data_IF_292769331060
#
_entry.id   IF_292769331060
#
_cell.length_a   1.000
_cell.length_b   1.000
_cell.length_c   1.000
_cell.angle_alpha   90.00
_cell.angle_beta   90.00
_cell.angle_gamma   90.00
#
_symmetry.space_group_name_H-M   'P 1'
#
loop_
_entity.id
_entity.type
_entity.pdbx_description
1 polymer ?
#
# COMPACT_ATOMS: atom_id res chain seq x y z
N UNK A 1 32.45 -26.01 -48.03
CA UNK A 1 33.30 -25.41 -48.22
C UNK A 1 33.81 -25.62 -46.73
N UNK A 2 35.45 -27.05 -46.80
CA UNK A 2 35.75 -26.74 -45.44
C UNK A 2 35.06 -26.43 -43.71
N UNK A 3 34.55 -27.95 -42.95
CA UNK A 3 35.25 -28.97 -42.37
C UNK A 3 36.85 -28.45 -41.69
N UNK A 4 36.77 -28.38 -40.59
CA UNK A 4 37.09 -29.82 -39.05
C UNK A 4 36.99 -29.86 -37.87
N UNK A 5 36.63 -30.92 -37.37
CA UNK A 5 37.46 -31.56 -37.25
C UNK A 5 38.16 -31.71 -35.74
N UNK A 6 37.86 -32.78 -34.90
CA UNK A 6 37.78 -33.63 -34.44
C UNK A 6 37.43 -33.75 -32.84
N UNK A 7 36.94 -35.07 -32.44
CA UNK A 7 36.46 -35.16 -31.20
C UNK A 7 37.49 -35.34 -30.12
N UNK A 8 37.07 -35.50 -28.56
CA UNK A 8 36.76 -36.53 -27.50
C UNK A 8 36.37 -36.57 -26.24
N UNK A 9 35.63 -37.68 -26.12
CA UNK A 9 34.82 -37.67 -25.11
C UNK A 9 35.87 -37.82 -23.77
N UNK A 10 35.22 -37.08 -22.46
CA UNK A 10 36.18 -37.26 -21.08
C UNK A 10 35.15 -36.62 -20.26
N UNK A 11 34.67 -37.51 -19.58
CA UNK A 11 34.02 -37.53 -18.35
C UNK A 11 34.19 -36.51 -17.52
N UNK A 12 33.49 -35.41 -17.10
CA UNK A 12 33.97 -34.72 -15.52
C UNK A 12 32.67 -34.25 -15.05
N UNK A 13 32.06 -34.70 -13.96
CA UNK A 13 30.94 -34.76 -13.57
C UNK A 13 31.32 -33.20 -12.97
N UNK A 14 30.59 -32.48 -13.42
CA UNK A 14 30.22 -31.07 -12.96
C UNK A 14 28.55 -31.02 -12.65
N UNK A 15 28.05 -31.11 -11.51
CA UNK A 15 27.20 -30.53 -10.40
C UNK A 15 26.60 -29.70 -11.18
N UNK A 16 25.02 -29.85 -11.57
CA UNK A 16 24.22 -28.66 -11.70
C UNK A 16 23.89 -28.00 -10.49
N UNK A 17 24.75 -27.08 -9.83
CA UNK A 17 24.42 -26.28 -8.77
C UNK A 17 22.61 -25.69 -9.69
N UNK A 18 21.89 -26.02 -9.61
CA UNK A 18 20.32 -25.01 -9.98
C UNK A 18 20.34 -24.08 -8.80
N UNK A 19 20.35 -22.93 -9.40
CA UNK A 19 20.38 -21.45 -8.93
C UNK A 19 18.99 -21.17 -8.51
N UNK A 20 18.97 -21.65 -6.69
CA UNK A 20 17.60 -21.73 -6.67
C UNK A 20 17.27 -20.06 -6.90
N UNK A 21 16.25 -19.77 -7.69
CA UNK A 21 15.49 -18.69 -8.05
C UNK A 21 14.42 -18.68 -6.93
N UNK A 22 15.54 -17.75 -5.72
CA UNK A 22 14.49 -17.22 -4.68
C UNK A 22 12.92 -15.98 -5.19
N UNK A 23 12.37 -16.30 -4.61
CA UNK A 23 10.95 -15.36 -5.31
C UNK A 23 11.41 -14.66 -4.84
N UNK A 24 11.54 -12.65 -5.56
CA UNK A 24 11.69 -11.62 -4.23
C UNK A 24 10.87 -11.03 -3.73
N UNK A 25 9.49 -11.96 -3.74
CA UNK A 25 8.17 -11.37 -3.07
C UNK A 25 8.06 -12.58 -1.54
N UNK A 26 7.47 -12.01 -0.59
CA UNK A 26 7.10 -12.51 0.66
C UNK A 26 5.59 -11.72 1.17
N UNK A 27 5.52 -12.94 1.79
CA UNK A 27 4.17 -12.56 2.68
C UNK A 27 3.91 -12.86 4.16
N UNK A 28 3.81 -12.13 4.90
CA UNK A 28 3.97 -11.82 6.04
C UNK A 28 2.59 -11.61 6.72
N UNK A 29 2.10 -12.75 8.15
CA UNK A 29 0.86 -12.48 8.30
C UNK A 29 1.26 -11.97 10.19
N UNK A 30 0.94 -10.85 10.45
CA UNK A 30 0.97 -10.63 11.60
C UNK A 30 -0.32 -10.30 12.69
N UNK A 31 0.05 -10.16 13.84
CA UNK A 31 -1.11 -10.29 15.21
C UNK A 31 -1.68 -8.71 14.89
N UNK A 32 -2.49 -8.39 14.64
CA UNK A 32 -3.48 -6.93 14.96
C UNK A 32 -3.63 -6.44 16.37
N UNK A 33 -4.12 -7.52 16.34
CA UNK A 33 -4.19 -7.74 17.88
C UNK A 33 -3.40 -7.84 19.16
N UNK A 34 -4.06 -8.36 20.31
CA UNK A 34 -3.08 -9.28 21.20
C UNK A 34 -1.56 -8.80 21.37
N UNK A 35 -0.16 -9.13 20.81
CA UNK A 35 0.86 -8.84 20.93
C UNK A 35 1.63 -8.21 20.03
N UNK A 36 0.55 -7.78 18.99
CA UNK A 36 1.40 -7.26 17.71
C UNK A 36 2.20 -8.37 16.87
N UNK A 37 2.65 -9.42 17.32
CA UNK A 37 3.57 -10.12 17.02
C UNK A 37 3.39 -10.42 15.11
N UNK A 38 4.95 -11.43 15.11
CA UNK A 38 4.84 -11.84 13.09
C UNK A 38 4.07 -13.62 13.60
N UNK A 39 3.03 -13.90 12.92
CA UNK A 39 2.43 -15.23 13.50
C UNK A 39 2.98 -15.93 12.15
N UNK A 40 3.40 -15.22 10.92
CA UNK A 40 4.49 -15.97 10.35
C UNK A 40 4.18 -15.55 8.66
N UNK A 41 5.25 -16.21 8.24
CA UNK A 41 6.18 -15.76 6.46
C UNK A 41 5.92 -17.01 5.77
N UNK A 42 5.49 -16.38 4.57
CA UNK A 42 5.61 -17.56 3.38
C UNK A 42 5.93 -16.99 2.15
N UNK A 43 6.86 -17.27 1.51
CA UNK A 43 7.45 -17.04 0.37
C UNK A 43 6.59 -16.92 -1.06
N UNK A 44 6.55 -16.00 -1.27
CA UNK A 44 5.66 -15.40 -2.71
C UNK A 44 4.61 -14.63 -2.57
N UNK A 45 3.75 -13.59 -3.11
CA UNK A 45 2.99 -13.25 -2.60
C UNK A 45 1.52 -13.38 -3.60
N UNK A 46 1.03 -15.19 -3.42
CA UNK A 46 -0.07 -15.13 -4.90
C UNK A 46 -1.07 -15.73 -3.45
N UNK A 47 -2.15 -15.50 -4.15
CA UNK A 47 -3.63 -16.05 -3.03
C UNK A 47 -3.46 -17.86 -2.59
N UNK A 48 -2.58 -18.57 -3.81
CA UNK A 48 -2.32 -19.87 -3.55
C UNK A 48 -1.18 -19.90 -2.04
N UNK A 49 -0.17 -19.01 -2.44
CA UNK A 49 0.80 -19.05 -0.92
C UNK A 49 -0.11 -18.89 0.26
N UNK A 50 -0.97 -17.86 0.24
CA UNK A 50 -2.00 -17.56 1.80
C UNK A 50 -2.86 -18.44 1.50
N UNK A 51 -3.08 -19.33 1.13
CA UNK A 51 -4.15 -20.15 0.95
C UNK A 51 -3.51 -21.84 1.39
N UNK A 52 -2.55 -21.52 1.26
CA UNK A 52 -1.21 -23.09 1.54
C UNK A 52 -0.67 -22.93 3.09
N UNK A 53 -0.34 -21.53 3.07
CA UNK A 53 -0.12 -21.32 5.07
C UNK A 53 -1.00 -21.10 5.74
N UNK A 54 -2.07 -20.85 5.75
CA UNK A 54 -3.71 -20.55 6.08
C UNK A 54 -3.87 -22.14 6.74
N UNK A 55 -3.90 -23.44 5.59
CA UNK A 55 -4.42 -24.66 5.34
C UNK A 55 -3.46 -25.36 6.61
N UNK A 56 -2.16 -25.03 6.51
CA UNK A 56 -1.22 -25.65 7.29
C UNK A 56 -1.66 -25.52 9.36
N UNK A 57 -2.26 -24.43 9.55
CA UNK A 57 -2.89 -24.17 10.74
C UNK A 57 -4.29 -24.59 11.20
N UNK A 58 -4.63 -24.94 12.11
CA UNK A 58 -5.24 -25.91 12.66
C UNK A 58 -6.45 -25.52 12.86
N UNK A 59 -7.89 -25.93 12.49
CA UNK A 59 -9.04 -25.30 12.27
C UNK A 59 -9.37 -24.70 13.59
N UNK A 60 -9.01 -24.64 14.51
CA UNK A 60 -9.27 -23.65 16.48
C UNK A 60 -8.39 -22.21 15.85
N UNK A 61 -7.37 -22.50 15.42
CA UNK A 61 -6.51 -21.01 14.95
C UNK A 61 -7.55 -20.11 13.70
N UNK A 62 -7.68 -20.85 12.77
CA UNK A 62 -8.07 -20.54 11.62
C UNK A 62 -9.58 -19.60 11.85
N UNK A 63 -10.54 -20.69 13.17
CA UNK A 63 -11.66 -19.82 13.79
C UNK A 63 -11.74 -18.94 14.76
N UNK A 64 -10.61 -18.62 14.80
CA UNK A 64 -10.52 -17.73 16.02
C UNK A 64 -10.31 -16.31 15.41
N UNK A 65 -10.40 -15.76 14.01
CA UNK A 65 -9.99 -14.81 13.13
C UNK A 65 -11.09 -14.28 13.18
N UNK A 66 -11.81 -12.82 13.90
CA UNK A 66 -12.79 -12.10 14.06
C UNK A 66 -12.84 -11.41 12.48
N UNK A 67 -11.32 -10.51 12.31
CA UNK A 67 -11.23 -9.53 11.40
C UNK A 67 -10.20 -9.82 10.76
N UNK A 68 -9.68 -9.94 9.11
CA UNK A 68 -8.56 -9.72 8.68
C UNK A 68 -8.10 -8.54 7.72
N UNK A 69 -6.95 -7.68 8.13
CA UNK A 69 -7.23 -6.82 7.04
C UNK A 69 -6.00 -6.95 6.19
N UNK A 70 -6.51 -6.34 4.79
CA UNK A 70 -5.51 -6.95 3.79
C UNK A 70 -4.88 -5.43 2.88
N UNK A 71 -3.91 -5.39 2.34
CA UNK A 71 -3.60 -4.80 1.44
C UNK A 71 -4.77 -4.88 0.37
N UNK A 72 -4.79 -3.44 0.01
CA UNK A 72 -5.55 -3.09 -1.13
C UNK A 72 -5.41 -4.24 -2.80
N UNK A 73 -5.04 -5.31 -2.32
CA UNK A 73 -4.70 -6.18 -3.62
C UNK A 73 -5.88 -7.23 -3.74
N UNK A 74 -6.16 -7.22 -4.85
CA UNK A 74 -7.18 -8.21 -5.18
C UNK A 74 -6.73 -9.97 -5.15
N UNK A 75 -5.63 -10.55 -4.56
CA UNK A 75 -4.88 -11.59 -4.53
C UNK A 75 -5.13 -11.91 -3.25
N UNK A 76 -4.80 -11.10 -2.27
CA UNK A 76 -5.35 -11.09 -0.54
C UNK A 76 -6.27 -11.59 -0.76
N UNK A 77 -7.23 -10.55 -0.92
CA UNK A 77 -8.94 -10.75 -0.98
C UNK A 77 -9.13 -12.30 -1.76
N UNK A 78 -8.91 -12.33 -2.94
CA UNK A 78 -9.15 -13.67 -3.30
C UNK A 78 -8.97 -14.86 -2.35
N UNK A 79 -7.61 -14.60 -2.00
CA UNK A 79 -7.45 -16.03 -0.82
C UNK A 79 -7.67 -15.93 0.38
N UNK A 80 -8.49 -14.47 1.34
CA UNK A 80 -9.51 -14.46 2.46
C UNK A 80 -10.31 -15.15 2.08
N UNK A 81 -11.02 -15.00 0.85
CA UNK A 81 -12.30 -15.28 0.81
C UNK A 81 -12.59 -16.69 0.13
N UNK A 82 -11.59 -17.64 0.38
CA UNK A 82 -11.27 -19.20 -0.04
C UNK A 82 -12.68 -19.72 0.79
N UNK A 83 -13.74 -20.28 -0.02
CA UNK A 83 -14.81 -21.24 1.00
C UNK A 83 -14.45 -21.84 2.50
N UNK A 84 -14.62 -21.80 3.94
CA UNK A 84 -14.29 -22.71 4.57
C UNK A 84 -12.59 -22.23 5.36
N UNK A 85 -12.10 -21.52 4.83
CA UNK A 85 -10.60 -20.91 5.34
C UNK A 85 -10.10 -20.10 5.78
N UNK A 86 -11.33 -18.95 6.35
CA UNK A 86 -11.48 -18.40 7.82
C UNK A 86 -13.10 -18.16 7.94
N UNK A 87 -13.32 -18.96 8.71
CA UNK A 87 -15.59 -19.26 8.31
C UNK A 87 -15.88 -17.68 8.83
N UNK A 88 -15.09 -16.98 10.14
CA UNK A 88 -15.94 -16.10 11.01
C UNK A 88 -14.90 -14.86 10.71
N UNK A 89 -14.35 -14.62 9.78
CA UNK A 89 -13.45 -13.18 9.61
C UNK A 89 -14.13 -12.15 8.78
N UNK A 90 -14.20 -11.30 9.29
CA UNK A 90 -14.66 -10.12 8.51
C UNK A 90 -13.36 -9.29 7.65
N UNK A 91 -13.35 -9.59 6.31
CA UNK A 91 -12.22 -8.96 5.67
C UNK A 91 -12.29 -7.26 5.81
N UNK A 92 -10.89 -6.80 6.14
CA UNK A 92 -10.74 -5.62 6.33
C UNK A 92 -9.69 -4.68 5.22
N UNK A 93 -9.84 -3.79 4.66
CA UNK A 93 -8.95 -2.67 4.21
C UNK A 93 -7.75 -2.44 4.91
N UNK A 94 -6.43 -2.63 4.88
CA UNK A 94 -5.70 -2.33 5.80
C UNK A 94 -5.40 -0.35 5.81
N UNK A 95 -5.72 0.44 6.93
CA UNK A 95 -5.42 1.51 7.43
C UNK A 95 -4.61 2.44 6.82
N UNK A 96 -2.99 1.80 7.01
CA UNK A 96 -1.97 2.15 6.92
C UNK A 96 -1.64 2.07 4.88
N UNK A 97 -2.01 0.84 4.48
CA UNK A 97 -2.11 1.26 3.24
C UNK A 97 -3.19 1.99 2.69
N UNK A 98 -4.48 1.99 2.99
CA UNK A 98 -5.02 3.85 2.43
C UNK A 98 -4.80 4.74 2.05
N UNK A 99 -3.51 5.28 3.97
CA UNK A 99 -3.17 6.36 3.94
C UNK A 99 -1.71 6.49 2.79
N UNK A 100 -0.81 5.59 2.53
CA UNK A 100 -0.11 5.53 1.54
C UNK A 100 -0.95 5.72 0.64
N UNK A 101 -1.78 5.16 -0.30
CA UNK A 101 -2.64 5.20 -1.23
C UNK A 101 -2.94 6.60 -1.90
N UNK A 102 -3.31 7.16 -0.63
CA UNK A 102 -3.89 8.99 -0.47
C UNK A 102 -2.67 9.75 -0.69
N UNK A 103 -1.76 9.58 -0.26
CA UNK A 103 -0.36 10.29 -0.21
C UNK A 103 0.06 9.71 -1.86
N UNK A 104 0.07 9.08 -2.22
CA UNK A 104 0.48 8.27 -3.57
C UNK A 104 -0.39 9.05 -4.41
N UNK A 105 -2.14 9.11 -4.30
CA UNK A 105 -2.66 9.90 -5.25
C UNK A 105 -2.65 11.59 -4.87
N UNK A 106 -1.94 12.06 -4.23
CA UNK A 106 -1.37 13.49 -4.16
C UNK A 106 -0.05 13.59 -4.70
N UNK A 107 0.45 12.73 -4.98
CA UNK A 107 2.16 12.49 -5.19
C UNK A 107 1.74 12.50 -7.18
N UNK A 108 0.88 11.38 -7.48
CA UNK A 108 0.40 11.70 -8.94
C UNK A 108 -0.48 12.83 -9.54
N UNK A 109 -1.33 13.18 -8.80
CA UNK A 109 -1.89 14.41 -9.26
C UNK A 109 -1.16 16.25 -9.23
N UNK A 110 -0.24 16.07 -8.20
CA UNK A 110 0.84 17.30 -8.12
C UNK A 110 1.99 16.36 -9.47
N UNK A 111 2.32 15.66 -9.53
CA UNK A 111 3.04 15.22 -10.64
C UNK A 111 2.21 15.60 -12.64
N UNK A 112 1.27 14.92 -12.48
CA UNK A 112 0.74 15.40 -13.52
C UNK A 112 0.37 16.88 -13.71
N UNK A 113 0.10 17.88 -12.84
CA UNK A 113 -0.68 19.48 -12.54
C UNK A 113 1.15 20.09 -13.02
N UNK A 114 2.01 19.69 -12.58
CA UNK A 114 3.35 20.29 -13.02
C UNK A 114 4.02 19.87 -14.70
N UNK A 115 3.14 19.00 -14.65
CA UNK A 115 3.68 18.31 -16.41
C UNK A 115 2.98 18.92 -17.13
N UNK A 116 1.54 19.43 -16.91
CA UNK A 116 0.79 20.21 -17.26
C UNK A 116 1.14 21.73 -17.75
N UNK A 117 1.45 21.96 -16.89
CA UNK A 117 1.93 23.67 -16.59
C UNK A 117 3.03 24.11 -16.90
N UNK A 118 4.27 22.90 -16.81
CA UNK A 118 5.94 23.45 -17.12
C UNK A 118 6.37 22.30 -18.16
N UNK A 119 5.60 21.54 -18.61
CA UNK A 119 5.91 20.66 -19.73
C UNK A 119 7.32 19.90 -19.45
N UNK A 120 7.35 19.97 -17.88
CA UNK A 120 8.75 19.44 -17.37
C UNK A 120 8.92 18.55 -16.20
N UNK A 121 9.61 18.09 -15.69
CA UNK A 121 9.66 17.28 -13.66
C UNK A 121 9.73 18.52 -13.46
N UNK A 122 9.25 18.75 -12.19
CA UNK A 122 9.31 19.12 -11.48
C UNK A 122 10.75 19.22 -10.10
N UNK A 123 11.39 20.51 -10.20
CA UNK A 123 12.61 20.45 -9.67
C UNK A 123 12.38 20.99 -7.60
N UNK A 124 13.50 21.59 -7.44
CA UNK A 124 13.93 21.73 -6.33
C UNK A 124 13.25 23.87 -5.94
N UNK A 125 13.24 24.30 -7.03
CA UNK A 125 12.75 25.87 -6.90
C UNK A 125 11.46 25.99 -7.52
N UNK A 126 10.39 24.83 -7.78
CA UNK A 126 9.52 24.78 -8.02
C UNK A 126 8.30 24.61 -6.75
N UNK A 127 7.15 25.25 -6.21
CA UNK A 127 6.82 25.10 -5.00
C UNK A 127 6.10 24.02 -4.84
N UNK A 128 5.48 23.63 -5.75
CA UNK A 128 4.70 22.55 -5.83
C UNK A 128 5.65 21.19 -4.99
N UNK A 129 6.81 21.20 -5.84
CA UNK A 129 8.09 20.24 -5.42
C UNK A 129 8.42 20.66 -4.12
N UNK A 130 8.93 21.71 -3.70
CA UNK A 130 9.69 22.42 -2.63
C UNK A 130 8.65 21.56 -1.49
N UNK A 131 7.15 21.90 -1.57
CA UNK A 131 5.99 21.53 -0.88
C UNK A 131 5.84 20.30 -0.55
N UNK A 132 6.38 19.38 -1.64
CA UNK A 132 6.38 17.60 -1.51
C UNK A 132 5.95 16.87 0.03
N UNK A 133 6.87 17.56 0.44
CA UNK A 133 6.54 16.46 1.86
C UNK A 133 5.66 17.23 3.03
N UNK A 134 5.08 17.82 2.68
CA UNK A 134 3.91 18.84 3.44
C UNK A 134 2.86 18.90 3.01
N UNK A 135 2.56 18.71 1.78
CA UNK A 135 1.52 18.01 1.33
C UNK A 135 1.54 16.40 1.59
N UNK A 136 2.28 15.73 2.05
CA UNK A 136 2.52 14.60 2.82
C UNK A 136 2.08 14.30 3.81
N UNK A 137 2.30 15.46 4.54
CA UNK A 137 2.33 15.54 5.88
C UNK A 137 0.83 15.29 6.74
N UNK A 138 0.16 14.75 7.75
CA UNK A 138 -1.10 15.17 8.59
C UNK A 138 -1.32 16.54 8.65
N UNK A 139 -1.74 17.36 8.78
CA UNK A 139 -2.53 18.17 8.92
C UNK A 139 -2.38 19.05 10.35
N UNK A 140 -2.67 18.02 11.54
CA UNK A 140 -2.20 17.84 12.67
C UNK A 140 -0.84 17.97 13.34
N UNK A 141 0.01 17.75 12.36
CA UNK A 141 1.87 17.41 12.63
C UNK A 141 2.30 18.71 11.45
N UNK A 142 1.53 19.22 11.13
CA UNK A 142 2.34 21.17 11.01
C UNK A 142 1.52 21.88 11.52
N UNK A 143 2.74 22.68 11.77
CA UNK A 143 2.36 24.18 12.39
C UNK A 143 1.35 24.99 11.58
N UNK A 144 0.25 25.43 11.81
CA UNK A 144 -0.21 26.82 11.21
C UNK A 144 0.60 27.86 10.53
N UNK A 145 1.66 28.02 10.62
CA UNK A 145 2.66 28.72 9.61
C UNK A 145 3.22 27.94 8.67
N UNK A 146 3.51 26.86 9.05
CA UNK A 146 3.96 26.03 7.81
C UNK A 146 2.93 25.01 6.94
N UNK A 147 1.43 25.04 7.02
CA UNK A 147 0.60 24.66 6.59
C UNK A 147 0.10 26.26 5.91
N UNK A 148 -0.34 27.45 6.07
CA UNK A 148 -0.40 28.38 5.59
C UNK A 148 0.57 29.00 4.04
N UNK A 149 2.05 28.68 4.70
CA UNK A 149 2.56 28.62 3.48
C UNK A 149 2.99 27.60 2.52
N UNK A 150 2.29 26.71 2.82
CA UNK A 150 1.97 25.54 1.82
C UNK A 150 0.75 25.25 0.95
N UNK A 151 -0.33 26.38 1.34
CA UNK A 151 -1.93 26.38 1.09
C UNK A 151 -1.45 27.89 -0.18
N UNK A 152 -0.56 28.68 0.30
CA UNK A 152 -0.57 30.07 -0.53
C UNK A 152 0.11 29.33 -1.69
N UNK A 153 1.22 28.40 -1.14
CA UNK A 153 2.42 28.30 -2.64
C UNK A 153 1.25 27.65 -3.55
N UNK A 154 0.12 26.43 -3.02
CA UNK A 154 -0.18 26.06 -4.29
C UNK A 154 -1.35 26.89 -5.16
N UNK A 155 -2.10 27.94 -4.22
CA UNK A 155 -3.01 28.33 -5.07
C UNK A 155 -2.16 29.24 -5.87
N UNK A 156 -1.20 30.07 -5.16
CA UNK A 156 -0.52 30.25 -6.63
C UNK A 156 0.29 29.84 -7.94
N UNK A 157 0.25 28.32 -7.55
CA UNK A 157 1.55 27.53 -8.49
C UNK A 157 0.23 26.91 -9.68
N UNK A 158 -0.81 26.26 -9.04
CA UNK A 158 -1.66 25.47 -9.50
C UNK A 158 -3.24 26.54 -9.84
N UNK A 159 -3.55 27.16 -11.05
CA UNK A 159 -4.76 27.86 -10.78
C UNK A 159 -5.57 26.56 -11.49
N UNK A 160 -5.98 25.49 -11.31
CA UNK A 160 -6.64 24.44 -11.06
C UNK A 160 -6.90 23.41 -9.65
N UNK A 161 -6.10 24.06 -9.16
CA UNK A 161 -6.56 24.00 -7.42
C UNK A 161 -6.54 22.23 -7.30
N UNK A 162 -6.08 21.73 -8.38
CA UNK A 162 -6.35 19.76 -8.50
C UNK A 162 -5.13 19.48 -6.71
N UNK A 163 -4.28 19.76 -7.30
CA UNK A 163 -3.28 19.60 -5.67
C UNK A 163 -3.63 19.81 -4.11
N UNK A 164 -4.78 20.90 -4.40
CA UNK A 164 -5.19 21.15 -3.30
C UNK A 164 -6.39 20.04 -3.23
N UNK A 165 -7.02 19.89 -3.86
CA UNK A 165 -8.55 19.04 -3.85
C UNK A 165 -7.84 17.60 -3.56
N UNK A 166 -6.94 17.40 -4.25
CA UNK A 166 -5.95 16.17 -3.66
C UNK A 166 -5.98 15.62 -2.59
N UNK A 167 -5.23 17.07 -1.88
CA UNK A 167 -4.41 17.46 -0.53
C UNK A 167 -5.82 17.37 0.75
N UNK A 168 -7.09 18.16 0.19
CA UNK A 168 -8.19 18.15 0.76
C UNK A 168 -9.14 16.26 1.01
N UNK A 169 -9.03 15.55 -0.39
CA UNK A 169 -9.28 14.57 0.43
C UNK A 169 -8.33 13.06 0.77
N UNK A 170 -7.20 13.55 0.63
CA UNK A 170 -6.64 12.63 1.83
C UNK A 170 -6.93 12.99 3.36
N UNK A 171 -7.03 14.16 3.41
CA UNK A 171 -6.90 14.44 4.91
C UNK A 171 -8.82 14.13 5.38
N UNK A 172 -9.76 14.57 4.34
CA UNK A 172 -10.64 13.84 4.71
C UNK A 172 -10.95 12.63 5.56
N UNK A 173 -10.35 11.68 4.27
CA UNK A 173 -10.00 9.86 4.36
C UNK A 173 -8.98 9.91 5.75
N UNK A 174 -8.20 10.72 5.97
CA UNK A 174 -7.45 10.45 7.16
C UNK A 174 -8.47 10.67 8.21
N UNK A 175 -9.10 11.64 8.77
CA UNK A 175 -10.02 12.08 9.36
C UNK A 175 -11.15 11.14 9.96
N UNK A 176 -11.73 10.45 8.68
CA UNK A 176 -12.79 9.08 8.26
C UNK A 176 -11.73 7.91 9.50
N UNK A 177 -10.98 7.73 8.88
CA UNK A 177 -10.14 6.70 9.40
C UNK A 177 -9.49 6.76 10.82
N UNK A 178 -9.10 8.17 11.21
CA UNK A 178 -8.86 8.09 12.46
C UNK A 178 -10.15 8.22 13.85
N UNK A 179 -11.50 8.03 12.72
CA UNK A 179 -12.55 7.70 14.15
C UNK A 179 -12.35 6.83 14.93
N UNK A 180 -11.66 5.71 15.02
CA UNK A 180 -11.27 4.82 15.92
C UNK A 180 -10.69 5.16 16.75
N UNK A 181 -9.81 6.20 16.86
CA UNK A 181 -8.37 6.70 18.19
C UNK A 181 -9.93 7.88 18.84
N UNK A 182 -10.95 8.02 18.26
CA UNK A 182 -12.13 8.76 19.06
C UNK A 182 -13.73 7.57 19.18
N UNK A 183 -12.68 6.26 19.64
CA UNK A 183 -13.65 5.34 20.46
C UNK A 183 -14.46 4.64 18.87
N UNK A 184 -14.27 4.65 17.81
CA UNK A 184 -14.86 4.30 16.78
C UNK A 184 -16.40 4.22 16.90
N UNK A 185 -17.01 5.55 17.22
CA UNK A 185 -18.27 5.60 17.22
C UNK A 185 -18.68 6.06 15.59
N UNK A 186 -19.76 4.34 15.54
CA UNK A 186 -20.31 4.04 13.94
C UNK A 186 -21.27 5.18 13.37
N UNK A 187 -21.98 6.13 14.21
CA UNK A 187 -22.65 7.59 13.17
C UNK A 187 -21.12 8.92 12.98
N UNK A 188 -20.41 8.94 13.88
CA UNK A 188 -19.33 9.73 13.25
C UNK A 188 -18.70 9.07 12.24
N UNK A 189 -18.27 7.62 12.34
CA UNK A 189 -17.79 7.37 11.19
C UNK A 189 -18.30 7.08 9.83
N UNK A 190 -20.07 7.09 9.74
CA UNK A 190 -20.47 7.28 8.71
C UNK A 190 -20.94 8.62 8.56
N UNK A 191 -20.89 9.51 9.48
CA UNK A 191 -21.15 10.66 8.42
C UNK A 191 -19.91 11.24 7.83
N UNK A 192 -18.45 10.89 8.21
CA UNK A 192 -17.50 11.27 7.68
C UNK A 192 -17.19 10.16 6.46
N UNK A 193 -17.42 9.45 6.65
CA UNK A 193 -18.02 8.43 5.19
C UNK A 193 -18.49 9.34 4.17
N UNK A 194 -19.62 9.81 4.52
CA UNK A 194 -20.62 10.37 3.62
C UNK A 194 -19.98 12.23 3.02
N UNK A 195 -18.79 12.35 4.27
CA UNK A 195 -18.79 13.79 3.95
C UNK A 195 -17.34 13.58 2.78
N UNK A 196 -16.95 11.97 2.63
CA UNK A 196 -15.96 11.74 2.25
C UNK A 196 -16.44 11.37 0.46
N UNK A 197 -17.35 11.55 0.22
CA UNK A 197 -18.15 10.90 -0.82
C UNK A 197 -19.32 12.03 -1.77
N UNK A 198 -19.12 13.14 -0.86
CA UNK A 198 -20.50 14.49 -1.80
C UNK A 198 -19.45 15.25 -2.00
#
# INVERSE_FOLDING_TARGET
MKRDGASRAGSDARRQASGCVVDPWDTGFVDLGGSQGLLGQAEGRTAAVVVAWLKEQTPAFRAGFEHVAIDPAGVYAKAVRTPGLLPNAALVVDHFHLVKLANDAVTQVRRRVTWELKDRRGGKADPEWANRRRLRTARERLSDKSFVRMWNAMIDEDPSDRILMAYIAKEELRRLLGTVEAGGDPHLARHRLHRFFA
#
